data_IF_859472943355
#
_entry.id   IF_859472943355
#
_cell.length_a   1.000
_cell.length_b   1.000
_cell.length_c   1.000
_cell.angle_alpha   90.00
_cell.angle_beta   90.00
_cell.angle_gamma   90.00
#
_symmetry.space_group_name_H-M   'P 1'
#
loop_
_entity.id
_entity.type
_entity.pdbx_description
1 polymer ?
#
# COMPACT_ATOMS: atom_id res chain seq x y z
N UNK A 1 2.32 -4.98 -24.84
CA UNK A 1 3.50 -5.82 -24.74
C UNK A 1 3.40 -7.06 -24.24
N UNK A 2 3.59 -8.32 -24.55
CA UNK A 2 3.99 -9.88 -23.99
C UNK A 2 4.85 -10.54 -23.62
N UNK A 3 5.92 -9.31 -22.64
CA UNK A 3 6.64 -9.37 -21.87
C UNK A 3 6.77 -8.96 -20.60
N UNK A 4 5.74 -7.85 -20.01
CA UNK A 4 5.26 -7.15 -18.82
C UNK A 4 6.38 -6.17 -18.05
N UNK A 5 7.16 -5.98 -19.19
CA UNK A 5 8.65 -5.35 -18.93
C UNK A 5 7.60 -3.94 -19.65
N UNK A 6 7.92 -2.70 -18.67
CA UNK A 6 8.28 -1.44 -19.11
C UNK A 6 9.50 -0.87 -18.44
N UNK A 7 8.90 0.21 -19.46
CA UNK A 7 10.42 1.33 -19.46
C UNK A 7 9.72 2.63 -19.48
N UNK A 8 9.90 3.49 -18.59
CA UNK A 8 9.48 4.90 -18.45
C UNK A 8 10.27 6.02 -17.71
N UNK A 9 10.06 7.21 -17.72
CA UNK A 9 10.38 7.91 -16.91
C UNK A 9 10.09 8.16 -15.45
N UNK A 10 10.78 8.45 -14.34
CA UNK A 10 11.06 8.34 -13.37
C UNK A 10 9.68 9.34 -12.85
N UNK A 11 9.40 10.69 -13.76
CA UNK A 11 8.51 11.13 -13.15
C UNK A 11 6.99 10.50 -13.46
N UNK A 12 6.60 9.72 -14.25
CA UNK A 12 5.50 9.13 -14.08
C UNK A 12 4.89 8.94 -12.92
N UNK A 13 3.65 8.86 -12.81
CA UNK A 13 2.94 8.42 -11.72
C UNK A 13 2.53 7.12 -11.72
N UNK A 14 2.42 6.02 -10.58
CA UNK A 14 1.85 4.81 -10.66
C UNK A 14 0.30 4.76 -10.98
N UNK A 15 -0.47 6.21 -10.83
CA UNK A 15 -1.75 6.03 -11.80
C UNK A 15 -1.52 6.07 -13.07
N UNK A 16 -0.85 6.68 -13.54
CA UNK A 16 -1.04 6.11 -15.08
C UNK A 16 -0.24 5.38 -16.00
N UNK A 17 0.72 4.71 -15.20
CA UNK A 17 0.99 3.16 -15.38
C UNK A 17 -0.47 2.19 -15.03
N UNK A 18 -1.19 2.57 -14.00
CA UNK A 18 -2.36 1.93 -13.79
C UNK A 18 -3.57 1.68 -14.85
N UNK A 19 -3.67 3.06 -15.02
CA UNK A 19 -4.62 3.41 -16.19
C UNK A 19 -4.19 3.11 -17.37
N UNK A 20 -3.08 2.94 -17.83
CA UNK A 20 -2.38 2.44 -19.38
C UNK A 20 -2.47 0.95 -19.36
N UNK A 21 -2.19 0.34 -18.04
CA UNK A 21 -1.88 -0.99 -18.13
C UNK A 21 -3.12 -2.42 -17.83
N UNK A 22 -3.96 -1.59 -16.85
CA UNK A 22 -4.70 -2.54 -16.44
C UNK A 22 -5.42 -2.80 -17.50
N UNK A 23 -6.16 -2.18 -18.20
CA UNK A 23 -7.02 -2.50 -19.71
C UNK A 23 -6.44 -3.72 -20.43
N UNK A 24 -4.65 -3.60 -20.48
CA UNK A 24 -3.95 -4.88 -21.48
C UNK A 24 -3.87 -5.95 -20.11
N UNK A 25 -4.07 -5.97 -18.91
CA UNK A 25 -3.84 -7.18 -18.22
C UNK A 25 -3.09 -7.51 -17.53
N UNK A 26 -2.47 -5.88 -17.42
CA UNK A 26 -1.01 -6.18 -16.22
C UNK A 26 -1.16 -5.05 -15.12
N UNK A 27 -0.48 -5.34 -14.11
CA UNK A 27 -0.68 -4.48 -12.82
C UNK A 27 0.92 -4.57 -12.18
N UNK A 28 1.24 -3.85 -11.47
CA UNK A 28 2.19 -3.38 -10.96
C UNK A 28 2.33 -4.59 -9.81
N UNK A 29 3.44 -4.92 -9.76
CA UNK A 29 4.45 -6.42 -9.35
C UNK A 29 3.99 -5.83 -7.21
N UNK A 30 4.56 -4.83 -6.64
CA UNK A 30 4.42 -4.12 -5.83
C UNK A 30 3.58 -2.58 -6.14
N UNK A 31 3.29 -2.15 -4.72
CA UNK A 31 1.93 -0.96 -4.90
C UNK A 31 1.93 -0.40 -3.75
N UNK A 32 2.21 0.70 -3.28
CA UNK A 32 1.66 1.15 -1.43
C UNK A 32 0.61 1.43 -1.56
N UNK A 33 -0.08 2.16 -0.52
CA UNK A 33 -1.80 2.33 -0.39
C UNK A 33 -1.73 3.50 -1.30
N UNK A 34 -1.06 4.56 -1.66
CA UNK A 34 -1.05 5.21 -2.94
C UNK A 34 -0.96 5.00 -4.27
N UNK A 35 -1.44 5.72 -5.24
CA UNK A 35 -0.99 5.28 -6.56
C UNK A 35 -0.64 6.81 -6.51
N UNK A 36 -0.91 7.81 -6.31
CA UNK A 36 -0.44 9.40 -6.47
C UNK A 36 0.76 9.45 -6.26
N UNK A 37 2.28 8.45 -6.47
CA UNK A 37 3.52 8.93 -6.32
C UNK A 37 4.15 8.31 -7.88
N UNK A 38 5.11 9.47 -7.35
CA UNK A 38 6.00 8.98 -8.99
C UNK A 38 6.79 7.09 -8.74
N UNK A 39 7.26 7.20 -10.29
CA UNK A 39 8.13 5.74 -10.33
C UNK A 39 9.56 5.97 -9.38
N UNK A 40 10.09 7.07 -9.97
CA UNK A 40 11.38 7.52 -8.54
C UNK A 40 11.08 7.57 -7.49
N UNK A 41 9.69 8.22 -6.66
CA UNK A 41 9.40 8.21 -5.37
C UNK A 41 9.31 7.27 -4.88
N UNK A 42 8.71 5.89 -5.79
CA UNK A 42 8.58 4.44 -5.04
C UNK A 42 9.69 4.27 -4.95
N UNK A 43 11.04 4.33 -5.83
CA UNK A 43 12.25 3.48 -5.94
C UNK A 43 13.03 4.05 -4.89
N UNK A 44 13.27 5.25 -4.87
CA UNK A 44 13.68 5.97 -4.04
C UNK A 44 13.34 5.70 -2.13
N UNK A 45 12.40 5.22 -2.09
CA UNK A 45 11.51 5.06 -0.91
C UNK A 45 11.55 3.80 -0.78
N UNK A 46 11.73 2.43 -1.78
CA UNK A 46 11.44 1.50 -1.80
C UNK A 46 9.96 0.57 -1.61
N UNK A 47 9.22 1.16 -1.57
CA UNK A 47 7.95 1.42 -1.55
C UNK A 47 7.36 -0.34 -1.40
N UNK A 48 6.66 -0.95 0.13
CA UNK A 48 6.34 -1.87 -0.50
C UNK A 48 4.69 -1.90 0.10
N UNK A 49 4.07 -3.18 -0.51
CA UNK A 49 2.76 -2.88 -0.43
C UNK A 49 1.71 -4.29 0.30
N UNK A 50 0.73 -4.62 0.13
CA UNK A 50 -0.34 -5.68 0.63
C UNK A 50 1.28 -7.12 0.66
N UNK A 51 1.31 -7.07 -0.10
CA UNK A 51 2.04 -8.45 -0.86
C UNK A 51 3.10 -7.99 -0.32
N UNK A 52 3.91 -8.00 0.66
CA UNK A 52 5.69 -7.35 0.97
C UNK A 52 5.92 -8.88 1.34
N UNK A 53 5.26 -9.96 2.04
CA UNK A 53 5.31 -10.87 2.16
C UNK A 53 5.64 -12.14 1.33
N UNK A 54 4.92 -11.61 0.58
CA UNK A 54 5.18 -12.50 -1.40
C UNK A 54 6.14 -11.87 -2.27
N UNK A 55 5.99 -10.70 -2.42
CA UNK A 55 6.86 -10.15 -3.52
C UNK A 55 7.78 -8.98 -3.06
N UNK A 56 7.56 -8.80 -1.59
CA UNK A 56 9.21 -7.83 -0.87
C UNK A 56 8.60 -6.84 -1.34
N UNK A 57 9.67 -5.04 -1.80
CA UNK A 57 9.54 -4.40 -1.66
C UNK A 57 9.28 -3.88 -3.86
N UNK A 58 9.49 -2.75 -3.60
CA UNK A 58 9.36 -2.28 -5.19
C UNK A 58 10.45 -2.69 -6.22
N UNK A 59 11.75 -2.66 -5.68
CA UNK A 59 13.09 -3.01 -5.60
C UNK A 59 13.00 -4.48 -6.48
N UNK A 60 12.10 -5.49 -5.47
CA UNK A 60 12.17 -6.48 -6.20
C UNK A 60 11.68 -7.32 -7.84
N UNK A 61 11.03 -5.80 -8.34
CA UNK A 61 10.73 -5.70 -10.04
C UNK A 61 11.25 -5.15 -10.94
N UNK A 62 12.82 -3.96 -10.13
CA UNK A 62 12.96 -3.15 -10.84
C UNK A 62 14.56 -4.36 -11.45
N UNK A 63 14.42 -3.56 -12.90
CA UNK A 63 15.49 -3.89 -13.90
C UNK A 63 17.04 -3.43 -13.94
N UNK A 64 16.79 -2.11 -14.14
CA UNK A 64 17.50 -1.01 -14.23
C UNK A 64 16.71 0.09 -14.36
N UNK A 65 17.97 1.34 -13.66
CA UNK A 65 17.89 2.38 -13.81
C UNK A 65 18.87 3.33 -14.69
N UNK A 66 18.30 4.73 -15.01
CA UNK A 66 19.49 6.00 -15.37
C UNK A 66 19.36 6.82 -14.31
N UNK A 67 20.24 6.67 -13.59
CA UNK A 67 20.71 7.56 -12.81
C UNK A 67 21.99 8.89 -12.97
N UNK A 68 21.40 10.07 -12.85
CA UNK A 68 22.36 11.21 -12.70
C UNK A 68 22.89 11.36 -11.48
N UNK A 69 24.45 11.66 -11.29
CA UNK A 69 25.23 11.81 -10.46
C UNK A 69 25.26 13.27 -9.74
N UNK A 70 25.70 13.40 -8.81
CA UNK A 70 26.25 14.80 -8.57
C UNK A 70 27.13 16.07 -9.51
N UNK A 71 27.89 15.09 -10.60
CA UNK A 71 28.91 15.71 -11.68
C UNK A 71 28.04 15.61 -12.59
N UNK A 72 27.02 15.45 -12.64
CA UNK A 72 26.49 15.32 -14.27
C UNK A 72 26.29 14.53 -14.94
N UNK A 73 27.26 13.85 -14.07
CA UNK A 73 27.40 12.26 -15.18
C UNK A 73 26.13 10.91 -15.03
N UNK A 74 25.59 10.65 -16.32
CA UNK A 74 25.15 9.56 -16.09
C UNK A 74 25.17 8.35 -16.33
N UNK A 75 24.85 7.65 -15.37
CA UNK A 75 24.53 6.15 -15.23
C UNK A 75 24.17 5.13 -15.37
N UNK A 76 23.72 3.93 -16.07
CA UNK A 76 22.91 2.62 -15.75
C UNK A 76 23.03 1.89 -14.43
N UNK A 77 22.09 1.43 -13.86
CA UNK A 77 22.97 0.92 -12.87
C UNK A 77 21.36 -0.18 -12.37
N UNK A 78 21.74 -1.37 -12.54
CA UNK A 78 21.17 -2.59 -12.56
C UNK A 78 21.90 -3.96 -10.95
N UNK A 79 21.42 -4.97 -11.38
CA UNK A 79 21.79 -6.05 -10.72
C UNK A 79 23.15 -6.74 -11.00
N UNK A 80 23.69 -6.31 -12.59
CA UNK A 80 24.85 -6.30 -13.09
C UNK A 80 25.92 -6.01 -13.18
N UNK A 81 25.16 -4.45 -13.00
CA UNK A 81 26.23 -3.18 -13.74
C UNK A 81 25.76 -2.10 -12.13
N UNK A 82 26.88 -1.60 -12.27
CA UNK A 82 26.95 -0.81 -10.16
C UNK A 82 25.69 -1.02 -9.64
N UNK A 83 25.96 -2.23 -9.38
CA UNK A 83 24.81 -3.14 -8.67
C UNK A 83 24.97 -2.66 -6.81
N UNK A 84 26.40 -1.62 -6.42
CA UNK A 84 26.22 -0.91 -4.91
C UNK A 84 25.37 0.24 -5.03
N UNK A 85 25.88 1.47 -6.44
CA UNK A 85 25.19 1.87 -6.63
C UNK A 85 23.57 1.71 -6.55
N UNK A 86 23.24 1.04 -7.33
CA UNK A 86 21.74 0.35 -7.58
C UNK A 86 21.01 0.17 -6.39
N UNK A 87 21.78 -0.72 -5.63
CA UNK A 87 20.94 -1.14 -4.12
C UNK A 87 21.09 -0.07 -3.36
N UNK A 88 22.09 0.81 -3.33
CA UNK A 88 22.31 2.84 -2.54
C UNK A 88 21.01 3.27 -2.89
N UNK A 89 20.50 2.99 -4.17
CA UNK A 89 19.59 4.09 -4.52
C UNK A 89 18.29 3.52 -4.33
N UNK A 90 17.99 1.96 -4.25
CA UNK A 90 16.75 1.73 -3.68
C UNK A 90 16.46 1.75 -2.37
N UNK A 91 15.37 2.29 -1.89
CA UNK A 91 15.24 3.42 -0.22
C UNK A 91 16.40 4.42 -0.23
N UNK A 92 16.75 4.93 -1.04
CA UNK A 92 18.00 5.75 -0.67
C UNK A 92 17.62 6.97 -0.39
N UNK A 93 16.34 7.33 -0.52
CA UNK A 93 15.45 8.81 -0.27
C UNK A 93 16.37 9.58 -1.28
N UNK A 94 16.60 9.44 -2.92
CA UNK A 94 17.36 10.22 -3.46
C UNK A 94 19.01 11.02 -3.32
N UNK A 95 19.66 10.34 -1.95
CA UNK A 95 20.50 10.03 -1.81
C UNK A 95 22.03 10.16 -2.65
N UNK A 96 21.41 9.46 -3.86
CA UNK A 96 22.77 8.85 -4.50
C UNK A 96 22.57 9.51 -5.87
N UNK A 97 21.30 10.39 -6.34
CA UNK A 97 21.37 11.23 -7.75
C UNK A 97 19.68 10.92 -7.95
N UNK A 98 19.51 11.55 -9.23
CA UNK A 98 18.27 11.54 -9.82
C UNK A 98 17.87 10.52 -10.35
N UNK A 99 17.13 9.56 -10.42
CA UNK A 99 16.57 8.93 -11.23
C UNK A 99 15.95 9.36 -12.43
N UNK A 100 16.27 9.15 -13.47
CA UNK A 100 15.79 9.83 -14.81
C UNK A 100 14.79 8.68 -15.39
N UNK A 101 14.82 7.64 -15.35
CA UNK A 101 14.17 6.09 -16.11
C UNK A 101 14.41 4.95 -15.75
N UNK A 102 13.85 4.20 -15.06
CA UNK A 102 13.48 3.01 -14.49
C UNK A 102 12.76 2.07 -15.75
N UNK A 103 13.27 0.81 -15.19
CA UNK A 103 12.70 -0.41 -16.27
C UNK A 103 12.43 -1.36 -15.12
N UNK A 104 11.09 -2.17 -15.15
CA UNK A 104 10.82 -3.08 -14.47
C UNK A 104 9.76 -3.70 -14.82
N UNK A 105 9.25 -4.92 -13.97
CA UNK A 105 8.43 -6.12 -14.88
C UNK A 105 6.89 -5.55 -13.82
N UNK A 106 5.86 -5.59 -14.81
CA UNK A 106 4.71 -5.79 -14.05
C UNK A 106 4.20 -7.20 -13.98
N UNK A 107 3.42 -7.21 -12.90
CA UNK A 107 2.31 -9.01 -13.03
C UNK A 107 1.40 -8.79 -14.01
N UNK A 108 1.08 -10.32 -14.74
CA UNK A 108 -0.57 -10.21 -15.62
C UNK A 108 -1.44 -10.77 -14.91
N UNK A 109 -2.60 -9.89 -15.05
CA UNK A 109 -3.56 -10.09 -14.42
C UNK A 109 -5.14 -10.35 -15.24
N UNK A 110 -6.06 -11.13 -14.89
CA UNK A 110 -7.23 -11.36 -15.92
C UNK A 110 -8.34 -10.62 -15.35
N UNK A 111 -8.86 -9.42 -14.33
CA UNK A 111 -9.42 -8.78 -13.80
C UNK A 111 -8.94 -7.20 -13.05
N UNK A 112 -9.37 -6.44 -13.23
CA UNK A 112 -9.37 -5.13 -12.43
C UNK A 112 -9.95 -5.50 -11.04
N UNK A 113 -10.50 -6.49 -10.80
CA UNK A 113 -11.64 -6.82 -9.80
C UNK A 113 -10.62 -7.78 -9.18
N UNK A 114 -10.84 -7.63 -7.23
CA UNK A 114 -9.95 -8.59 -6.35
C UNK A 114 -11.34 -9.15 -5.51
N UNK A 115 -11.02 -10.79 -5.53
CA UNK A 115 -12.10 -11.52 -4.61
C UNK A 115 -11.25 -11.35 -3.27
N UNK A 116 -12.04 -10.43 -2.32
CA UNK A 116 -11.80 -9.88 -1.15
C UNK A 116 -12.32 -11.04 0.02
N UNK A 117 -11.41 -11.25 1.07
CA UNK A 117 -11.44 -11.98 1.99
C UNK A 117 -11.54 -11.11 3.29
N UNK A 118 -12.70 -10.74 4.22
CA UNK A 118 -12.72 -9.74 5.36
C UNK A 118 -13.02 -10.80 6.28
N UNK A 119 -11.69 -10.70 7.14
CA UNK A 119 -11.98 -11.59 8.90
C UNK A 119 -12.18 -10.47 10.03
N UNK A 120 -13.27 -10.49 10.98
CA UNK A 120 -13.73 -10.05 11.86
C UNK A 120 -12.88 -10.64 13.27
N UNK A 121 -11.88 -9.55 13.63
CA UNK A 121 -11.14 -10.24 14.80
C UNK A 121 -11.42 -9.82 15.94
N UNK A 122 -11.93 -10.45 17.71
CA UNK A 122 -12.18 -9.61 18.90
C UNK A 122 -11.31 -8.88 19.51
N UNK A 123 -9.79 -9.40 19.11
CA UNK A 123 -8.63 -8.81 20.02
C UNK A 123 -7.50 -9.39 18.93
N UNK A 124 -5.93 -9.03 19.39
CA UNK A 124 -4.78 -8.99 18.84
C UNK A 124 -4.45 -10.43 18.42
N UNK A 125 -4.45 -11.20 19.56
CA UNK A 125 -4.36 -12.46 19.58
C UNK A 125 -5.19 -13.35 18.47
N UNK A 126 -6.63 -13.36 18.39
CA UNK A 126 -7.41 -13.90 17.38
C UNK A 126 -6.57 -12.97 15.80
N UNK A 127 -6.30 -11.55 15.97
CA UNK A 127 -5.92 -10.84 14.72
C UNK A 127 -4.67 -11.40 14.09
N UNK A 128 -3.64 -12.27 15.33
CA UNK A 128 -2.49 -12.59 15.03
C UNK A 128 -2.91 -14.38 14.40
N UNK A 129 -3.38 -15.02 15.08
CA UNK A 129 -4.07 -16.42 14.56
C UNK A 129 -4.88 -16.46 12.83
N UNK A 130 -5.75 -15.05 12.76
CA UNK A 130 -6.09 -14.86 11.35
C UNK A 130 -5.42 -14.78 10.22
N UNK A 131 -4.10 -13.76 10.68
CA UNK A 131 -2.82 -13.73 9.83
C UNK A 131 -2.07 -14.95 9.45
N UNK A 132 -1.34 -16.12 10.51
CA UNK A 132 -1.10 -17.19 10.27
C UNK A 132 -2.20 -18.02 9.65
N UNK A 133 -3.37 -18.27 10.14
CA UNK A 133 -4.19 -18.94 9.33
C UNK A 133 -4.64 -18.75 7.21
N UNK A 134 -4.63 -17.22 6.96
CA UNK A 134 -4.18 -16.47 5.56
C UNK A 134 -2.75 -16.22 5.36
N UNK A 135 -2.12 -16.65 5.57
CA UNK A 135 -0.38 -16.47 5.28
C UNK A 135 -0.09 -16.62 3.69
N UNK A 136 -1.15 -17.34 3.22
CA UNK A 136 -0.84 -17.93 1.91
C UNK A 136 -1.58 -16.97 1.01
N UNK A 137 -2.40 -16.14 0.88
CA UNK A 137 -3.08 -15.20 0.51
C UNK A 137 -1.99 -13.74 -0.40
N UNK A 138 -2.56 -13.75 -1.37
CA UNK A 138 -1.17 -12.99 -2.08
C UNK A 138 -1.03 -11.42 -1.25
N UNK A 139 -2.13 -11.14 -0.61
CA UNK A 139 -2.81 -9.31 -0.40
C UNK A 139 -3.08 -9.30 1.01
N UNK A 140 -2.35 -9.27 2.19
CA UNK A 140 -2.86 -8.98 3.41
C UNK A 140 -2.82 -7.27 3.58
N UNK A 141 -3.75 -7.16 4.49
CA UNK A 141 -3.72 -5.51 5.68
C UNK A 141 -4.90 -5.77 6.41
N UNK A 142 -4.72 -5.26 7.55
CA UNK A 142 -5.68 -5.33 8.81
C UNK A 142 -5.60 -3.57 9.22
N UNK A 143 -7.41 -3.04 9.31
CA UNK A 143 -7.12 -2.05 10.10
C UNK A 143 -7.42 -2.19 11.69
N UNK A 144 -6.29 -1.92 12.32
CA UNK A 144 -6.34 -2.15 13.51
C UNK A 144 -7.71 -0.76 14.85
N UNK A 145 -8.28 -1.17 15.93
CA UNK A 145 -8.63 -0.29 16.03
C UNK A 145 -8.18 0.05 17.71
N UNK A 146 -7.22 0.82 17.52
CA UNK A 146 -5.82 1.22 18.36
C UNK A 146 -6.60 2.25 19.67
N UNK A 147 -8.24 2.55 19.86
CA UNK A 147 -8.65 3.27 21.01
C UNK A 147 -9.32 1.98 22.24
N UNK A 148 -9.92 0.63 21.15
CA UNK A 148 -9.83 -0.25 21.59
C UNK A 148 -9.21 -0.93 23.07
N UNK A 149 -9.61 -1.36 24.12
CA UNK A 149 -8.93 -1.51 25.73
C UNK A 149 -9.31 -3.15 26.09
N UNK A 150 -8.46 -3.48 27.24
CA UNK A 150 -9.19 -4.73 27.75
C UNK A 150 -9.18 -5.86 26.82
N UNK A 151 -10.39 -6.42 27.10
CA UNK A 151 -10.59 -7.87 26.33
C UNK A 151 -10.84 -7.56 24.83
N UNK A 152 -10.98 -6.48 24.69
CA UNK A 152 -10.91 -6.46 23.07
C UNK A 152 -9.61 -5.68 22.65
N UNK A 153 -8.74 -5.31 22.98
CA UNK A 153 -7.07 -4.31 22.43
C UNK A 153 -6.91 -5.01 21.40
N UNK A 154 -6.63 -4.47 20.29
CA UNK A 154 -6.13 -4.91 18.82
C UNK A 154 -7.15 -5.31 18.51
N UNK A 155 -9.01 -5.51 18.34
CA UNK A 155 -9.85 -6.04 17.79
C UNK A 155 -9.87 -5.93 16.55
N UNK A 156 -9.73 -6.19 15.07
CA UNK A 156 -9.54 -5.76 13.75
C UNK A 156 -10.04 -6.26 12.72
N UNK A 157 -10.02 -5.42 11.70
CA UNK A 157 -10.37 -6.45 10.21
C UNK A 157 -9.04 -6.11 9.73
N UNK A 158 -9.45 -7.88 9.58
CA UNK A 158 -8.09 -8.21 8.73
C UNK A 158 -8.59 -8.73 7.02
N UNK A 159 -8.29 -8.31 6.10
CA UNK A 159 -8.72 -7.98 4.76
C UNK A 159 -7.70 -8.75 4.24
N UNK A 160 -7.88 -10.40 3.27
CA UNK A 160 -6.84 -10.79 2.73
C UNK A 160 -7.63 -10.63 0.63
N UNK A 161 -6.95 -10.65 -0.14
CA UNK A 161 -7.28 -10.07 -1.54
C UNK A 161 -6.29 -10.92 -2.83
N UNK A 162 -7.33 -11.68 -3.66
CA UNK A 162 -6.59 -12.12 -5.11
C UNK A 162 -7.54 -11.58 -6.12
N UNK A 163 -6.76 -11.52 -7.08
CA UNK A 163 -7.29 -10.92 -8.42
C UNK A 163 -8.06 -12.10 -8.61
N UNK A 164 -9.33 -11.28 -9.39
CA UNK A 164 -10.61 -12.22 -9.49
C UNK A 164 -9.94 -12.77 -11.24
N UNK A 165 -10.74 -13.57 -11.84
CA UNK A 165 -10.89 -14.44 -12.67
C UNK A 165 -11.92 -14.27 -13.80
N UNK A 166 -12.82 -13.08 -13.66
CA UNK A 166 -13.90 -12.64 -14.61
C UNK A 166 -13.67 -12.30 -15.92
N UNK A 167 -12.61 -11.90 -15.62
CA UNK A 167 -11.83 -11.13 -17.55
C UNK A 167 -12.43 -9.90 -17.25
N UNK A 168 -12.71 -9.12 -16.47
CA UNK A 168 -13.29 -7.95 -16.46
C UNK A 168 -12.05 -6.58 -15.81
N UNK A 169 -11.34 -6.05 -17.13
CA UNK A 169 -10.37 -5.14 -17.01
C UNK A 169 -10.76 -3.94 -17.75
N UNK A 170 -11.88 -3.67 -17.66
CA UNK A 170 -12.70 -1.93 -17.97
C UNK A 170 -12.33 -1.45 -16.53
N UNK A 171 -11.20 -0.72 -16.44
CA UNK A 171 -10.34 -0.17 -15.63
C UNK A 171 -10.75 1.81 -15.49
N UNK A 172 -11.59 2.24 -14.87
CA UNK A 172 -11.73 3.43 -14.51
C UNK A 172 -11.49 4.03 -13.27
N UNK A 173 -10.26 5.05 -13.20
CA UNK A 173 -9.94 5.87 -11.98
C UNK A 173 -11.16 6.43 -11.25
N UNK A 174 -11.96 6.17 -10.50
CA UNK A 174 -13.31 7.07 -9.88
C UNK A 174 -12.52 8.59 -9.25
N UNK A 175 -13.12 9.44 -9.52
CA UNK A 175 -12.97 10.57 -8.99
C UNK A 175 -13.29 10.97 -7.81
N UNK A 176 -12.11 11.13 -7.34
CA UNK A 176 -11.94 11.51 -5.75
C UNK A 176 -12.94 12.86 -5.15
N UNK A 177 -13.13 12.32 -3.80
CA UNK A 177 -14.05 13.78 -2.92
C UNK A 177 -13.24 14.67 -2.41
N UNK A 178 -13.11 15.80 -2.90
CA UNK A 178 -12.14 16.49 -2.04
C UNK A 178 -12.67 17.12 -0.51
N UNK A 179 -11.79 17.52 0.80
CA UNK A 179 -12.06 18.20 1.83
C UNK A 179 -12.02 19.61 1.29
N UNK A 180 -12.67 20.24 1.59
CA UNK A 180 -12.60 21.86 1.03
C UNK A 180 -12.23 22.86 2.07
N UNK A 181 -11.77 22.09 3.03
CA UNK A 181 -11.44 23.36 4.29
C UNK A 181 -10.77 22.08 5.27
N UNK A 182 -9.72 23.13 6.10
CA UNK A 182 -9.09 22.62 6.84
C UNK A 182 -10.38 22.29 8.17
N UNK A 183 -10.67 21.56 8.72
CA UNK A 183 -11.23 20.92 9.78
C UNK A 183 -11.00 21.51 11.25
N UNK A 184 -11.85 21.81 11.76
CA UNK A 184 -11.82 22.17 13.28
C UNK A 184 -11.10 21.56 13.76
N UNK A 185 -10.12 21.72 14.91
CA UNK A 185 -9.31 20.94 15.77
C UNK A 185 -10.16 20.03 16.80
N UNK A 186 -11.74 20.13 16.68
CA UNK A 186 -12.80 19.55 18.00
C UNK A 186 -13.21 18.38 17.28
N UNK A 187 -12.78 18.52 15.51
CA UNK A 187 -13.43 17.44 14.65
C UNK A 187 -13.19 16.14 15.14
N UNK A 188 -11.27 16.10 15.20
CA UNK A 188 -11.16 14.63 15.74
C UNK A 188 -10.36 14.88 16.84
N UNK A 189 -11.24 13.93 17.79
CA UNK A 189 -10.42 14.17 19.56
C UNK A 189 -11.21 12.61 19.37
N UNK A 190 -10.78 11.89 20.95
CA UNK A 190 -10.86 10.54 21.49
C UNK A 190 -12.28 10.46 21.02
N UNK A 191 -13.23 10.97 21.48
CA UNK A 191 -14.78 10.62 21.10
C UNK A 191 -15.43 10.41 20.00
N UNK A 192 -14.66 11.33 19.15
CA UNK A 192 -15.16 11.00 17.43
C UNK A 192 -14.65 9.80 16.49
N UNK A 193 -13.58 9.71 17.11
CA UNK A 193 -12.72 8.57 16.70
C UNK A 193 -12.79 7.53 17.12
N UNK A 194 -13.35 7.13 18.36
CA UNK A 194 -13.51 5.68 18.89
C UNK A 194 -14.89 5.88 18.76
N UNK A 195 -15.73 6.60 18.06
CA UNK A 195 -17.85 6.68 17.81
C UNK A 195 -17.26 6.19 16.09
N UNK A 196 -16.02 6.47 15.47
CA UNK A 196 -15.81 6.37 13.89
C UNK A 196 -15.42 4.54 14.51
N UNK A 197 -14.35 4.64 15.07
CA UNK A 197 -14.10 3.15 14.91
C UNK A 197 -14.98 2.00 15.52
N UNK A 198 -16.01 2.73 16.80
CA UNK A 198 -17.08 1.27 16.97
C UNK A 198 -17.87 1.14 15.69
N UNK A 199 -18.11 2.20 14.89
CA UNK A 199 -18.99 2.14 13.61
C UNK A 199 -18.72 1.34 12.81
N UNK A 200 -17.27 1.48 12.72
CA UNK A 200 -16.41 1.15 11.29
C UNK A 200 -16.48 -0.63 11.71
N UNK A 201 -15.71 -0.94 12.95
CA UNK A 201 -15.46 -2.09 13.15
C UNK A 201 -17.36 -3.56 13.56
N UNK A 202 -18.17 -2.61 13.46
CA UNK A 202 -19.89 -3.11 14.16
C UNK A 202 -20.26 -3.12 12.30
N UNK A 203 -20.26 -2.31 11.43
CA UNK A 203 -20.18 -2.47 10.16
C UNK A 203 -19.76 -3.62 9.44
N UNK A 204 -18.76 -4.15 9.76
CA UNK A 204 -18.20 -5.20 9.08
C UNK A 204 -19.38 -6.62 9.73
N UNK A 205 -19.13 -7.53 9.08
CA UNK A 205 -20.02 -8.86 9.43
C UNK A 205 -19.27 -9.74 10.34
N UNK A 206 -19.98 -10.50 11.24
CA UNK A 206 -19.44 -11.22 11.82
C UNK A 206 -18.73 -12.44 11.08
N UNK A 207 -17.35 -12.77 11.69
CA UNK A 207 -16.76 -14.25 11.43
C UNK A 207 -16.09 -13.73 9.91
N UNK A 208 -16.27 -14.16 8.82
CA UNK A 208 -15.45 -14.27 7.47
C UNK A 208 -16.97 -14.07 6.62
N UNK A 209 -16.55 -13.00 5.89
CA UNK A 209 -17.43 -12.27 4.46
C UNK A 209 -16.23 -12.27 3.44
N UNK A 210 -16.75 -12.60 2.06
CA UNK A 210 -16.52 -12.29 0.83
C UNK A 210 -17.20 -11.53 0.17
N UNK A 211 -16.29 -10.64 -0.78
CA UNK A 211 -16.87 -9.35 -1.70
C UNK A 211 -15.75 -9.30 -2.86
N UNK A 212 -16.12 -9.30 -4.40
CA UNK A 212 -15.70 -8.91 -4.95
C UNK A 212 -15.35 -7.03 -4.91
N UNK A 213 -14.39 -6.42 -5.00
CA UNK A 213 -14.53 -5.01 -4.63
C UNK A 213 -13.12 -4.65 -5.84
N UNK A 214 -13.84 -3.18 -6.62
CA UNK A 214 -12.49 -3.32 -7.41
C UNK A 214 -10.97 -2.55 -6.73
N UNK A 215 -10.53 -2.39 -7.73
CA UNK A 215 -9.01 -2.40 -7.49
C UNK A 215 -8.54 -1.34 -6.79
N UNK A 216 -9.50 -0.02 -7.19
CA UNK A 216 -8.97 0.85 -6.19
C UNK A 216 -9.19 1.45 -4.83
N UNK A 217 -10.82 0.59 -4.55
CA UNK A 217 -11.28 0.43 -3.09
C UNK A 217 -10.26 -0.43 -2.16
N UNK A 218 -9.37 -1.91 -2.77
CA UNK A 218 -8.69 -2.17 -2.44
C UNK A 218 -7.41 -1.91 -1.89
N UNK A 219 -6.83 -1.50 -2.82
CA UNK A 219 -5.46 -0.91 -2.79
C UNK A 219 -5.25 0.36 -2.32
N UNK A 220 -6.10 1.21 -3.00
CA UNK A 220 -5.83 2.76 -2.56
C UNK A 220 -7.47 3.60 -1.93
N UNK A 221 -7.86 3.13 -0.91
CA UNK A 221 -8.90 3.32 -0.08
C UNK A 221 -8.88 5.02 -0.39
N UNK A 222 -7.63 5.57 0.07
CA UNK A 222 -7.44 6.91 0.75
C UNK A 222 -7.21 7.77 -0.65
N UNK A 223 -7.11 7.36 -1.67
CA UNK A 223 -6.99 7.92 -2.52
C UNK A 223 -8.37 8.55 -3.48
N UNK A 224 -9.32 8.17 -2.75
CA UNK A 224 -10.90 8.40 -2.61
C UNK A 224 -11.03 9.76 -2.45
N UNK A 225 -10.36 10.54 -1.12
CA UNK A 225 -10.67 11.61 -0.63
C UNK A 225 -8.90 12.49 -0.68
N UNK A 226 -9.53 13.86 -1.93
CA UNK A 226 -8.55 14.21 -2.27
C UNK A 226 -8.52 15.31 -1.10
N UNK A 227 -7.07 15.78 -0.64
CA UNK A 227 -6.68 17.02 0.34
C UNK A 227 -7.08 16.60 1.79
N UNK A 228 -7.36 14.83 2.01
CA UNK A 228 -7.14 14.69 3.23
C UNK A 228 -6.33 14.96 4.16
N UNK A 229 -5.76 15.36 4.38
CA UNK A 229 -4.87 16.30 5.08
C UNK A 229 -5.64 17.23 6.05
N UNK A 230 -6.28 17.86 5.14
CA UNK A 230 -7.50 18.88 5.75
C UNK A 230 -8.56 18.67 7.18
N UNK A 231 -8.80 16.86 7.15
CA UNK A 231 -9.29 16.06 7.94
C UNK A 231 -8.02 16.67 9.49
N UNK A 232 -7.21 16.80 9.28
CA UNK A 232 -6.11 17.17 10.67
C UNK A 232 -6.29 18.37 11.02
N UNK A 233 -7.01 19.42 10.58
CA UNK A 233 -6.74 20.81 10.47
C UNK A 233 -5.46 21.12 10.60
N UNK A 234 -5.49 22.48 10.73
CA UNK A 234 -3.95 23.23 10.89
C UNK A 234 -2.47 22.30 11.71
N UNK A 235 -3.27 21.31 12.47
CA UNK A 235 -2.47 20.84 13.55
C UNK A 235 -1.31 19.90 12.83
N UNK A 236 -1.73 19.42 11.63
CA UNK A 236 -1.84 18.32 10.60
C UNK A 236 -1.73 16.93 11.88
N UNK A 237 -0.79 15.92 11.18
CA UNK A 237 -0.79 14.75 11.63
C UNK A 237 0.94 13.98 11.73
N UNK A 238 0.74 13.35 12.31
CA UNK A 238 2.62 12.50 12.30
C UNK A 238 2.10 11.15 12.08
N UNK A 239 3.15 10.66 11.16
CA UNK A 239 2.69 8.75 10.72
C UNK A 239 4.02 8.10 11.23
N UNK A 240 4.10 6.79 11.79
CA UNK A 240 5.32 6.09 12.60
C UNK A 240 5.34 4.77 11.63
N UNK A 241 5.96 4.73 10.80
CA UNK A 241 6.06 3.02 10.64
C UNK A 241 7.40 2.26 12.00
N UNK A 242 7.24 0.99 12.30
CA UNK A 242 7.72 0.29 12.32
C UNK A 242 7.74 -1.01 12.29
N UNK A 243 8.47 -1.82 12.46
CA UNK A 243 8.96 -3.14 12.10
C UNK A 243 8.94 -4.28 13.13
N UNK A 244 8.35 -4.92 13.60
CA UNK A 244 8.95 -6.18 15.09
C UNK A 244 9.57 -7.13 14.45
N UNK A 245 10.49 -7.95 15.23
CA UNK A 245 10.46 -9.23 14.87
C UNK A 245 9.24 -10.50 15.04
N UNK A 246 8.69 -11.19 14.37
CA UNK A 246 7.47 -11.82 14.64
C UNK A 246 7.40 -12.45 15.66
N UNK A 247 8.54 -13.13 15.95
CA UNK A 247 8.24 -13.55 17.82
C UNK A 247 7.75 -12.74 18.59
N UNK A 248 8.15 -11.68 18.57
CA UNK A 248 7.82 -10.34 19.86
C UNK A 248 6.71 -9.32 19.40
N UNK A 249 6.05 -9.74 17.87
CA UNK A 249 5.45 -9.28 17.72
C UNK A 249 4.32 -8.88 18.43
N UNK A 250 3.56 -9.96 19.22
CA UNK A 250 2.27 -9.91 19.49
C UNK A 250 2.23 -9.32 20.86
N UNK A 251 3.68 -9.53 21.71
CA UNK A 251 3.84 -8.71 23.04
C UNK A 251 4.33 -6.92 22.57
N UNK A 252 5.47 -6.96 21.51
CA UNK A 252 5.26 -5.72 21.21
C UNK A 252 4.18 -4.75 20.97
N UNK A 253 2.86 -5.27 20.41
CA UNK A 253 1.99 -4.61 19.33
C UNK A 253 0.93 -4.55 21.06
N UNK A 254 1.22 -5.16 21.72
CA UNK A 254 0.39 -5.22 23.13
C UNK A 254 0.75 -3.66 23.43
N UNK A 255 1.84 -3.83 23.80
CA UNK A 255 2.44 -2.20 24.70
C UNK A 255 2.76 -1.51 23.86
N UNK A 256 2.23 -1.51 22.05
CA UNK A 256 1.69 -0.18 21.77
C UNK A 256 0.66 0.12 21.90
N UNK A 257 -0.22 -0.50 22.07
CA UNK A 257 -1.90 -0.36 22.19
C UNK A 257 -2.52 -0.03 23.75
N UNK A 258 -1.68 -0.57 24.52
CA UNK A 258 -1.64 -0.23 25.88
C UNK A 258 -1.54 1.25 26.29
#
# INVERSE_FOLDING_TARGET
NKTGVIRCESGILLSEIIEIFVPRGWFLKVTPGTKLITVGGAIASDVHGKNHHKDGCFSTSLIEIRLMLSDGSIVNCSQQKNKELFLATCGGMGLTGVILEATFSLKSILSQNIKQTTIKTKNLHQTFDAFEKYADATYSVAWIDCLSKGDTIGRSLLMTGEFSDDGDLEYSSKKAVSVPFNFPSIVLNYFSVKLFNALYYFKAKQGVSHQNVGLDSFFFPLDYIDSWNRIYGRNGFVQYQFILPKKESLEGLTKILE
#
